data_IF_065539904337
#
_entry.id   IF_065539904337
#
_cell.length_a   1.000
_cell.length_b   1.000
_cell.length_c   1.000
_cell.angle_alpha   90.00
_cell.angle_beta   90.00
_cell.angle_gamma   90.00
#
_symmetry.space_group_name_H-M   'P 1'
#
loop_
_entity.id
_entity.type
_entity.pdbx_description
1 polymer ?
#
# COMPACT_ATOMS: atom_id res chain seq x y z
N UNK A 1 1.36 -4.49 7.90
CA UNK A 1 0.19 -5.20 6.91
C UNK A 1 -1.01 -4.02 6.59
N UNK A 2 -1.78 -3.95 5.87
CA UNK A 2 -2.72 -2.74 5.94
C UNK A 2 -3.78 -3.78 4.86
N UNK A 3 -5.16 -3.21 5.05
CA UNK A 3 -6.15 -3.25 5.05
C UNK A 3 -6.79 -2.07 3.73
N UNK A 4 -7.18 -3.18 3.27
CA UNK A 4 -7.40 -1.84 1.65
C UNK A 4 -8.98 -1.68 2.27
N UNK A 5 -9.32 -0.83 2.80
CA UNK A 5 -11.08 -0.91 3.28
C UNK A 5 -11.97 -0.57 1.71
N UNK A 6 -12.41 -1.01 1.21
CA UNK A 6 -13.43 -1.15 0.33
C UNK A 6 -14.33 -1.07 1.00
N UNK A 7 -15.86 0.09 0.81
CA UNK A 7 -16.82 -0.33 1.64
C UNK A 7 -18.04 -0.92 1.33
N UNK A 8 -18.04 -2.65 1.68
CA UNK A 8 -18.37 -3.56 1.85
C UNK A 8 -18.84 -4.34 2.88
N UNK A 9 -20.23 -4.90 3.31
CA UNK A 9 -20.67 -6.00 3.98
C UNK A 9 -19.53 -6.91 4.22
N UNK A 10 -18.89 -7.19 3.44
CA UNK A 10 -18.43 -8.39 2.83
C UNK A 10 -17.17 -8.38 3.17
N UNK A 11 -16.39 -9.90 3.63
CA UNK A 11 -15.12 -10.38 4.03
C UNK A 11 -14.20 -9.55 3.34
N UNK A 12 -13.49 -8.44 4.50
CA UNK A 12 -12.33 -7.94 3.81
C UNK A 12 -10.85 -8.18 5.08
N UNK A 13 -9.82 -7.44 4.86
CA UNK A 13 -9.29 -7.39 3.57
C UNK A 13 -9.24 -8.42 1.93
N UNK A 14 -9.21 -7.47 1.23
CA UNK A 14 -8.71 -8.92 -0.20
C UNK A 14 -7.59 -8.52 -0.27
N UNK A 15 -6.84 -7.78 0.02
CA UNK A 15 -5.38 -7.72 -0.26
C UNK A 15 -4.28 -7.29 0.92
N UNK A 16 -3.38 -7.81 1.06
CA UNK A 16 -1.79 -7.12 1.73
C UNK A 16 -1.14 -6.30 1.21
N UNK A 17 -0.39 -5.33 1.65
CA UNK A 17 0.95 -4.49 1.01
C UNK A 17 1.36 -4.05 1.95
N UNK A 18 2.85 -3.82 1.87
CA UNK A 18 3.86 -3.61 2.49
C UNK A 18 3.09 -1.98 3.08
N UNK A 19 3.34 -1.70 4.32
CA UNK A 19 3.21 -0.50 5.49
C UNK A 19 3.97 -0.03 6.57
N UNK A 20 4.72 -0.69 6.56
CA UNK A 20 6.00 -0.56 7.92
C UNK A 20 7.07 0.22 7.64
N UNK A 21 7.94 0.68 7.77
CA UNK A 21 9.50 1.22 7.53
C UNK A 21 9.31 1.58 5.72
N UNK A 22 8.25 1.99 5.40
CA UNK A 22 8.30 2.68 4.16
C UNK A 22 9.03 4.21 3.86
N UNK A 23 9.82 4.05 2.93
CA UNK A 23 10.09 5.52 2.12
C UNK A 23 8.84 5.75 1.74
N UNK A 24 8.77 6.97 1.93
CA UNK A 24 7.20 7.92 1.36
C UNK A 24 7.90 9.28 0.72
N UNK A 25 7.61 9.80 -0.33
CA UNK A 25 7.91 10.86 -0.01
C UNK A 25 7.05 12.18 0.83
N UNK A 26 7.59 12.96 1.10
CA UNK A 26 7.08 14.10 2.08
C UNK A 26 7.04 15.68 1.68
N UNK A 27 6.39 16.19 1.82
CA UNK A 27 6.23 17.81 1.65
C UNK A 27 7.08 18.53 2.09
N UNK A 28 8.35 19.36 1.49
CA UNK A 28 9.12 20.19 2.09
C UNK A 28 8.91 21.39 3.04
N UNK A 29 7.91 21.60 2.83
CA UNK A 29 6.83 22.87 3.69
C UNK A 29 6.69 21.91 5.01
N UNK A 30 6.31 20.79 5.24
CA UNK A 30 5.57 19.92 6.68
C UNK A 30 6.96 19.36 7.36
N UNK A 31 7.00 19.97 8.85
CA UNK A 31 8.26 19.63 9.55
C UNK A 31 7.96 17.55 9.58
N UNK A 32 9.52 16.93 9.56
CA UNK A 32 9.40 15.74 9.23
C UNK A 32 9.26 14.76 10.95
N UNK A 33 9.13 15.91 12.09
CA UNK A 33 8.53 15.41 12.86
C UNK A 33 7.76 16.45 13.83
N UNK A 34 6.72 15.98 14.88
CA UNK A 34 5.79 16.22 15.30
C UNK A 34 6.75 17.60 16.93
N UNK A 35 7.80 17.13 16.41
CA UNK A 35 8.92 18.38 17.37
C UNK A 35 8.61 19.82 16.97
N UNK A 36 7.95 20.87 17.75
CA UNK A 36 7.68 22.08 17.44
C UNK A 36 8.83 22.53 16.89
N UNK A 37 9.95 22.33 17.38
CA UNK A 37 11.20 23.22 17.25
C UNK A 37 11.96 22.60 15.91
N UNK A 38 11.86 21.81 15.25
CA UNK A 38 12.03 21.15 13.87
C UNK A 38 11.78 21.31 12.65
N UNK A 39 12.80 22.50 12.06
CA UNK A 39 12.49 23.35 10.98
C UNK A 39 13.28 22.64 9.81
N UNK A 40 13.37 21.35 9.82
CA UNK A 40 14.18 20.89 8.90
C UNK A 40 13.21 20.49 7.56
N UNK A 41 13.81 20.73 6.13
CA UNK A 41 12.96 20.36 5.34
C UNK A 41 13.40 18.93 4.70
N UNK A 42 12.33 18.12 4.24
CA UNK A 42 13.01 16.60 3.61
C UNK A 42 11.55 16.34 2.71
N UNK A 43 12.52 15.87 1.85
CA UNK A 43 11.22 14.90 0.40
C UNK A 43 10.95 13.95 0.56
N UNK A 44 11.73 12.98 1.97
CA UNK A 44 11.33 11.91 1.96
C UNK A 44 11.08 11.63 3.45
N UNK A 45 10.56 10.52 4.16
CA UNK A 45 10.58 10.41 5.33
C UNK A 45 10.35 8.80 5.11
N UNK A 46 10.61 7.88 6.25
CA UNK A 46 9.99 6.85 6.64
C UNK A 46 8.86 6.65 7.01
N UNK A 47 8.23 5.94 6.74
CA UNK A 47 6.30 6.26 7.87
C UNK A 47 5.94 4.61 7.79
N UNK A 48 5.49 4.41 8.42
CA UNK A 48 4.66 2.81 8.79
C UNK A 48 3.12 3.30 9.28
N UNK A 49 2.21 3.63 8.54
CA UNK A 49 0.83 3.85 8.51
C UNK A 49 0.29 2.63 7.65
N UNK A 50 -1.02 2.40 7.75
CA UNK A 50 -1.83 1.79 6.68
C UNK A 50 -1.49 2.41 5.47
N UNK A 51 -1.45 4.05 5.32
CA UNK A 51 -2.14 4.76 4.00
C UNK A 51 -1.02 4.57 3.14
N UNK A 52 0.33 3.85 3.67
CA UNK A 52 1.71 3.59 2.45
C UNK A 52 1.47 2.10 2.06
N UNK A 53 0.44 1.01 2.23
CA UNK A 53 0.04 -0.11 1.78
C UNK A 53 -0.74 0.08 0.40
N UNK A 54 -1.49 1.67 0.60
CA UNK A 54 -2.70 1.91 -0.65
C UNK A 54 -1.69 1.61 -1.58
N UNK A 55 -0.79 2.68 -1.69
CA UNK A 55 -0.28 3.06 -2.83
C UNK A 55 0.58 1.92 -3.63
N UNK A 56 1.24 1.19 -2.51
CA UNK A 56 1.75 -0.35 -3.34
C UNK A 56 0.85 -0.92 -3.98
N UNK A 57 -0.51 -1.62 -3.39
CA UNK A 57 -1.62 -2.15 -4.66
C UNK A 57 -1.82 -1.04 -5.43
N UNK A 58 -1.76 0.31 -5.57
CA UNK A 58 -2.41 1.07 -6.81
C UNK A 58 -1.15 0.86 -7.75
N UNK A 59 0.12 0.93 -7.32
CA UNK A 59 1.22 0.08 -7.96
C UNK A 59 0.94 -1.11 -8.81
N UNK A 60 0.90 -2.34 -7.99
CA UNK A 60 0.55 -3.41 -8.18
C UNK A 60 -0.80 -3.56 -9.40
N UNK A 61 -1.77 -2.60 -9.31
CA UNK A 61 -2.78 -2.90 -10.11
C UNK A 61 -2.73 -1.94 -11.19
N UNK A 62 -1.84 -0.92 -11.57
CA UNK A 62 -1.35 0.20 -12.62
C UNK A 62 -0.35 -0.67 -13.21
N UNK A 63 0.69 -1.86 -12.97
CA UNK A 63 1.84 -2.94 -13.63
C UNK A 63 0.29 -3.89 -13.86
N UNK A 64 -0.67 -4.48 -13.84
CA UNK A 64 -1.29 -5.13 -14.42
C UNK A 64 -1.97 -4.81 -15.48
N UNK A 65 -2.87 -3.29 -15.44
CA UNK A 65 -3.12 -2.84 -16.28
C UNK A 65 -2.48 -2.19 -17.45
N UNK A 66 -0.77 -2.31 -17.57
CA UNK A 66 -0.46 -2.02 -18.97
C UNK A 66 -0.02 -3.58 -19.40
N UNK A 67 -0.19 -4.16 -18.83
CA UNK A 67 -0.63 -5.78 -19.69
C UNK A 67 -1.71 -5.94 -20.30
N UNK A 68 -2.44 -5.36 -19.25
CA UNK A 68 -4.24 -6.01 -19.81
C UNK A 68 -4.99 -4.85 -19.91
N UNK A 69 -4.88 -3.93 -20.60
CA UNK A 69 -5.48 -2.54 -20.73
C UNK A 69 -7.14 -2.77 -21.06
N UNK A 70 -7.36 -3.83 -21.22
CA UNK A 70 -9.09 -4.06 -21.37
C UNK A 70 -9.34 -4.75 -20.41
N UNK A 71 -9.09 -4.71 -19.33
CA UNK A 71 -9.35 -5.78 -17.77
C UNK A 71 -9.86 -4.31 -17.30
N UNK A 72 -11.13 -4.95 -16.91
CA UNK A 72 -11.98 -3.97 -16.05
C UNK A 72 -11.37 -4.32 -14.31
N UNK A 73 -11.88 -2.80 -13.63
CA UNK A 73 -11.33 -2.75 -12.65
C UNK A 73 -11.77 -4.14 -11.22
N UNK A 74 -12.78 -5.06 -11.49
CA UNK A 74 -13.17 -6.54 -11.13
C UNK A 74 -11.71 -7.27 -11.52
N UNK A 75 -11.58 -7.52 -12.80
CA UNK A 75 -11.33 -8.49 -13.29
C UNK A 75 -9.37 -8.01 -12.76
N UNK A 76 -9.07 -7.41 -12.47
CA UNK A 76 -7.81 -6.55 -12.23
C UNK A 76 -7.58 -7.61 -10.62
N UNK A 77 -8.87 -6.89 -9.61
CA UNK A 77 -9.17 -7.49 -8.04
C UNK A 77 -8.85 -8.76 -8.40
N UNK A 78 -9.82 -9.85 -8.96
CA UNK A 78 -10.01 -10.87 -9.33
C UNK A 78 -8.27 -11.41 -9.24
N UNK A 79 -7.89 -11.06 -10.58
CA UNK A 79 -6.63 -11.68 -10.79
C UNK A 79 -4.84 -11.26 -9.57
N UNK A 80 -5.29 -10.48 -8.63
CA UNK A 80 -4.84 -10.14 -7.49
C UNK A 80 -4.53 -11.14 -6.74
N UNK A 81 -5.93 -11.16 -6.28
CA UNK A 81 -6.94 -11.79 -5.43
C UNK A 81 -6.52 -13.43 -5.84
N UNK A 82 -6.45 -14.07 -6.50
CA UNK A 82 -6.46 -15.41 -7.00
C UNK A 82 -4.67 -16.23 -7.00
N UNK A 83 -4.24 -14.70 -7.31
CA UNK A 83 -2.51 -14.86 -7.62
C UNK A 83 -1.77 -14.97 -6.67
N UNK A 84 -2.18 -14.56 -5.79
CA UNK A 84 -1.41 -13.89 -4.25
C UNK A 84 -1.01 -15.24 -3.96
N UNK A 85 0.13 -15.21 -2.89
CA UNK A 85 0.63 -16.25 -1.95
C UNK A 85 -0.36 -16.28 -1.09
N UNK A 86 -0.75 -16.91 -0.56
CA UNK A 86 -1.66 -17.56 1.18
C UNK A 86 -0.11 -16.95 2.27
N UNK A 87 -0.13 -15.78 2.69
CA UNK A 87 1.45 -15.95 3.86
C UNK A 87 0.94 -16.78 5.01
N UNK A 88 1.48 -17.84 5.12
CA UNK A 88 1.70 -19.03 6.05
C UNK A 88 2.68 -18.15 7.23
N UNK A 89 2.53 -18.05 7.61
CA UNK A 89 3.45 -16.99 9.36
C UNK A 89 4.04 -19.06 9.96
N UNK A 90 3.74 -19.87 9.76
CA UNK A 90 4.45 -20.75 10.52
C UNK A 90 5.65 -21.53 9.69
N UNK A 91 5.43 -20.88 7.86
CA UNK A 91 6.85 -21.23 7.15
C UNK A 91 7.96 -20.11 7.21
N UNK A 92 7.99 -19.46 7.87
CA UNK A 92 8.85 -18.20 8.24
C UNK A 92 10.03 -18.94 9.19
N UNK A 93 10.91 -19.69 8.34
CA UNK A 93 12.10 -20.32 9.12
C UNK A 93 13.32 -19.27 8.23
#
# INVERSE_FOLDING_TARGET
>A
MLQICLDDIYMQPDLTAPGVDILAAWSPVAPPSVDMDNTRSVKFKIESVTSMSCPHTSGAVAYVKVAHPNWSPAAIKSALMTTGEVINLTSRT
#
